data_IF_274730595038
#
_entry.id   IF_274730595038
#
_cell.length_a   1.000
_cell.length_b   1.000
_cell.length_c   1.000
_cell.angle_alpha   90.00
_cell.angle_beta   90.00
_cell.angle_gamma   90.00
#
_symmetry.space_group_name_H-M   'P 1'
#
loop_
_entity.id
_entity.type
_entity.pdbx_description
1 polymer ?
#
# COMPACT_ATOMS: atom_id res chain seq x y z
N UNK A 1 -35.14 0.90 43.92
CA UNK A 1 -33.38 0.36 43.54
C UNK A 1 -33.77 -0.11 42.09
N UNK A 2 -33.09 0.71 41.06
CA UNK A 2 -32.84 0.37 39.61
C UNK A 2 -31.22 0.10 39.93
N UNK A 3 -30.72 -0.99 39.32
CA UNK A 3 -29.38 -1.12 39.68
C UNK A 3 -28.65 -0.93 37.82
N UNK A 4 -28.18 0.20 37.97
CA UNK A 4 -27.33 0.61 36.58
C UNK A 4 -26.11 0.00 37.07
N UNK A 5 -25.73 -1.05 35.63
CA UNK A 5 -24.62 -1.72 35.35
C UNK A 5 -23.41 -0.61 34.95
N UNK A 6 -22.60 0.43 35.51
CA UNK A 6 -22.11 1.23 34.56
C UNK A 6 -20.91 0.13 34.08
N UNK A 7 -20.78 -0.28 33.00
CA UNK A 7 -19.79 -0.72 32.30
C UNK A 7 -18.34 -0.20 31.97
N UNK A 8 -17.24 -0.53 32.81
CA UNK A 8 -15.89 -0.06 32.37
C UNK A 8 -15.72 0.21 30.77
N UNK A 9 -15.58 1.60 30.13
CA UNK A 9 -14.74 1.52 29.30
C UNK A 9 -13.18 1.39 29.34
N UNK A 10 -12.58 0.58 28.96
CA UNK A 10 -11.50 0.40 28.38
C UNK A 10 -10.80 1.68 27.49
N UNK A 11 -10.06 2.13 27.95
CA UNK A 11 -9.29 3.01 26.87
C UNK A 11 -8.20 2.19 25.69
N UNK A 12 -8.40 1.89 24.93
CA UNK A 12 -7.75 1.34 23.91
C UNK A 12 -6.77 2.06 23.65
N UNK A 13 -5.04 1.84 24.25
CA UNK A 13 -4.52 2.57 24.09
C UNK A 13 -3.91 1.96 22.53
N UNK A 14 -4.64 2.54 21.52
CA UNK A 14 -3.59 2.79 20.39
C UNK A 14 -2.07 2.99 20.64
N UNK A 15 -1.09 1.95 19.93
CA UNK A 15 0.38 2.30 19.96
C UNK A 15 0.48 2.31 18.41
N UNK A 16 0.57 4.10 18.29
CA UNK A 16 1.06 4.06 16.49
C UNK A 16 2.51 3.65 16.33
N UNK A 17 2.62 3.00 16.20
CA UNK A 17 4.13 2.40 15.03
C UNK A 17 3.68 2.68 13.97
N UNK A 18 4.82 3.89 14.00
CA UNK A 18 5.85 4.67 12.68
C UNK A 18 6.42 3.18 12.15
N UNK A 19 5.96 3.14 10.81
CA UNK A 19 6.38 2.10 10.26
C UNK A 19 7.36 3.25 9.13
N UNK A 20 8.66 3.43 9.64
CA UNK A 20 9.61 4.27 8.38
C UNK A 20 9.94 3.30 7.76
N UNK A 21 9.30 3.53 6.51
CA UNK A 21 9.87 2.53 4.95
C UNK A 21 10.87 3.82 4.88
N UNK A 22 11.81 2.97 4.91
CA UNK A 22 13.59 3.04 4.84
C UNK A 22 13.78 2.73 3.39
N UNK A 23 13.77 3.99 2.58
CA UNK A 23 14.66 3.71 1.25
C UNK A 23 16.01 3.50 0.92
N UNK A 24 16.42 2.15 0.62
CA UNK A 24 17.79 2.61 0.74
C UNK A 24 18.62 3.32 -0.16
N UNK A 25 19.50 3.69 -0.43
CA UNK A 25 20.59 4.33 -1.16
C UNK A 25 22.20 4.11 -2.14
N UNK A 26 22.21 4.52 -3.40
CA UNK A 26 23.39 4.03 -3.39
C UNK A 26 24.16 5.25 -3.07
N UNK A 27 25.61 4.79 -2.35
CA UNK A 27 26.48 5.63 -2.04
C UNK A 27 27.94 5.65 -2.79
N UNK A 28 28.21 6.55 -2.41
CA UNK A 28 29.92 5.90 -3.68
C UNK A 28 31.03 6.96 -2.44
N UNK A 29 32.10 6.06 -1.97
CA UNK A 29 33.31 7.19 -2.16
C UNK A 29 34.74 6.53 -2.46
N UNK A 30 35.78 7.07 -1.34
CA UNK A 30 37.01 6.49 -2.43
C UNK A 30 37.18 5.38 -2.08
N UNK A 31 36.62 3.96 -1.66
CA UNK A 31 36.74 2.71 -2.11
C UNK A 31 35.79 1.96 -2.90
N UNK A 32 34.32 2.61 -2.96
CA UNK A 32 33.86 1.98 -3.91
C UNK A 32 32.38 2.05 -3.93
N UNK A 33 31.67 1.79 -4.38
CA UNK A 33 29.90 1.86 -3.97
C UNK A 33 29.67 0.64 -3.05
N UNK A 34 28.89 1.49 -2.09
CA UNK A 34 27.87 0.02 -1.21
C UNK A 34 26.47 0.94 -1.06
N UNK A 35 25.76 0.52 -0.17
CA UNK A 35 24.18 0.68 -0.36
C UNK A 35 23.64 0.52 1.05
N UNK A 36 23.24 1.90 1.47
CA UNK A 36 22.16 2.51 2.66
C UNK A 36 20.94 1.73 2.83
N UNK A 37 21.50 1.16 3.58
CA UNK A 37 19.73 0.20 3.63
C UNK A 37 18.57 1.33 4.29
N UNK A 38 18.78 2.65 4.77
CA UNK A 38 18.17 4.11 5.25
C UNK A 38 17.79 3.56 6.38
N UNK A 39 17.86 2.51 7.24
CA UNK A 39 17.76 2.45 9.10
C UNK A 39 19.29 2.51 9.68
N UNK A 40 20.72 2.91 8.91
CA UNK A 40 21.96 3.01 9.18
C UNK A 40 22.73 1.59 9.09
N UNK A 41 21.80 0.58 8.54
CA UNK A 41 22.86 -0.85 8.42
C UNK A 41 23.00 -0.76 6.81
N UNK A 42 24.17 -2.07 6.17
CA UNK A 42 24.41 -1.69 4.62
C UNK A 42 24.63 -3.71 4.34
N UNK A 43 24.32 -4.08 3.74
CA UNK A 43 24.65 -5.43 3.42
C UNK A 43 25.72 -5.65 3.20
N UNK A 44 26.22 -6.72 3.64
CA UNK A 44 27.81 -7.40 3.47
C UNK A 44 27.89 -9.02 3.38
N UNK A 45 28.99 -9.07 2.63
CA UNK A 45 29.04 -10.74 2.43
C UNK A 45 27.74 -11.38 1.98
N UNK A 46 27.50 -10.96 0.64
CA UNK A 46 25.95 -11.17 0.55
C UNK A 46 25.48 -10.68 -0.81
N UNK A 47 24.88 -11.30 -1.66
CA UNK A 47 23.78 -10.67 -2.75
C UNK A 47 22.73 -9.59 -2.09
N UNK A 48 22.20 -9.04 -2.73
CA UNK A 48 21.10 -8.15 -2.61
C UNK A 48 20.42 -7.67 -4.08
N UNK A 49 19.32 -7.97 -4.27
CA UNK A 49 18.45 -7.65 -5.26
C UNK A 49 17.85 -5.61 -4.92
N UNK A 50 18.44 -5.07 -5.76
CA UNK A 50 18.85 -3.72 -5.27
C UNK A 50 17.83 -3.16 -7.10
N UNK A 51 16.11 -2.61 -6.73
CA UNK A 51 15.84 -1.72 -7.56
C UNK A 51 16.17 0.22 -7.53
N UNK A 52 17.51 -0.07 -7.92
CA UNK A 52 18.57 1.55 -7.75
C UNK A 52 17.83 2.15 -8.92
N UNK A 53 17.08 2.46 -9.57
CA UNK A 53 15.98 3.46 -10.58
C UNK A 53 14.86 3.53 -10.37
N UNK A 54 13.87 2.25 -8.92
CA UNK A 54 12.95 2.48 -9.02
C UNK A 54 11.87 2.22 -10.10
N UNK A 55 12.66 0.98 -10.81
CA UNK A 55 11.21 1.30 -11.83
C UNK A 55 10.60 -0.49 -12.28
N UNK A 56 10.32 -0.66 -10.90
CA UNK A 56 9.98 -2.47 -10.13
C UNK A 56 10.82 -3.58 -10.72
N UNK A 57 12.27 -3.06 -11.59
CA UNK A 57 12.98 -4.01 -11.68
C UNK A 57 14.54 -4.07 -11.13
N UNK A 58 14.63 -4.83 -9.97
CA UNK A 58 16.16 -4.74 -9.39
C UNK A 58 16.99 -5.85 -10.18
N UNK A 59 18.31 -5.45 -10.06
CA UNK A 59 19.39 -6.19 -10.27
C UNK A 59 19.85 -6.78 -8.88
N UNK A 60 20.62 -7.78 -9.17
CA UNK A 60 21.53 -8.26 -8.48
C UNK A 60 23.27 -7.70 -8.25
N UNK A 61 23.22 -7.86 -6.85
CA UNK A 61 24.61 -7.11 -6.87
C UNK A 61 25.31 -8.26 -5.21
N UNK A 62 26.32 -8.33 -5.93
CA UNK A 62 27.39 -8.96 -4.34
C UNK A 62 27.82 -7.71 -3.54
N UNK A 63 28.28 -7.62 -2.63
CA UNK A 63 28.79 -6.75 -1.44
C UNK A 63 29.80 -7.88 -0.66
N UNK A 64 30.76 -6.79 -1.36
CA UNK A 64 31.91 -7.79 0.02
C UNK A 64 31.51 -7.57 1.65
N UNK A 65 32.95 -8.29 1.93
CA UNK A 65 32.95 -8.41 3.70
C UNK A 65 33.09 -7.23 4.30
N UNK A 66 33.61 -5.70 3.41
CA UNK A 66 33.48 -4.74 3.76
C UNK A 66 32.15 -3.99 3.91
N UNK A 67 31.02 -4.61 2.96
CA UNK A 67 29.70 -3.83 2.40
C UNK A 67 30.13 -3.16 1.34
N UNK A 68 30.96 -3.20 0.10
CA UNK A 68 31.42 -2.75 -0.75
C UNK A 68 30.93 -3.72 -2.27
N UNK A 69 30.22 -2.88 -3.12
CA UNK A 69 29.34 -3.98 -4.14
C UNK A 69 30.68 -3.71 -5.03
N UNK A 70 30.79 -5.56 -5.70
CA UNK A 70 31.96 -6.14 -6.45
C UNK A 70 31.87 -5.39 -7.74
N UNK A 71 32.33 -5.09 -8.65
CA UNK A 71 32.45 -4.61 -9.45
C UNK A 71 33.58 -5.10 -10.74
N UNK A 72 32.83 -5.42 -12.03
CA UNK A 72 33.70 -5.81 -13.46
C UNK A 72 34.60 -6.89 -12.52
N UNK A 73 34.48 -7.78 -12.13
CA UNK A 73 35.28 -8.75 -11.33
C UNK A 73 34.56 -10.62 -11.04
N UNK A 74 34.99 -11.12 -10.25
CA UNK A 74 33.95 -13.00 -9.99
C UNK A 74 34.52 -12.69 -8.72
N UNK A 75 32.74 -12.93 -7.86
CA UNK A 75 32.81 -12.85 -6.29
C UNK A 75 33.09 -14.22 -5.77
N UNK A 76 33.53 -14.02 -5.02
CA UNK A 76 33.98 -15.40 -4.27
C UNK A 76 33.17 -16.69 -4.34
N UNK A 77 32.08 -17.17 -4.37
CA UNK A 77 31.14 -17.85 -5.12
C UNK A 77 31.37 -18.11 -6.60
N UNK A 78 32.18 -17.38 -7.35
CA UNK A 78 32.61 -17.82 -8.63
C UNK A 78 31.25 -17.45 -9.54
N UNK A 79 30.20 -16.30 -9.54
CA UNK A 79 30.03 -15.34 -10.42
C UNK A 79 30.34 -14.19 -10.95
N UNK A 80 29.98 -14.17 -11.75
CA UNK A 80 30.36 -12.78 -12.76
C UNK A 80 29.36 -11.44 -12.81
N UNK A 81 30.33 -10.35 -12.37
CA UNK A 81 30.02 -9.23 -12.25
C UNK A 81 30.02 -8.39 -13.30
N UNK A 82 29.38 -7.23 -14.30
CA UNK A 82 29.62 -6.71 -15.23
C UNK A 82 30.51 -5.29 -14.57
N UNK A 83 30.34 -4.33 -15.19
CA UNK A 83 30.95 -3.18 -15.53
C UNK A 83 30.33 -2.28 -14.09
N UNK A 84 28.92 -2.51 -14.23
CA UNK A 84 27.94 -1.84 -13.04
C UNK A 84 28.15 -2.20 -12.29
N UNK A 85 28.11 -3.57 -11.64
CA UNK A 85 28.21 -4.21 -10.37
C UNK A 85 27.50 -5.11 -10.69
N UNK A 86 26.50 -5.78 -11.62
CA UNK A 86 25.15 -6.57 -11.16
C UNK A 86 25.84 -7.38 -12.22
N UNK A 87 25.13 -8.68 -11.28
CA UNK A 87 25.32 -10.36 -11.72
C UNK A 87 24.98 -10.36 -13.43
N UNK A 88 25.09 -10.85 -14.08
CA UNK A 88 25.69 -11.41 -15.61
C UNK A 88 25.59 -13.41 -15.53
N UNK A 89 24.50 -13.91 -16.43
CA UNK A 89 24.92 -14.94 -16.70
C UNK A 89 25.05 -15.22 -18.28
N UNK A 90 26.41 -15.57 -18.89
CA UNK A 90 26.08 -15.41 -20.40
C UNK A 90 25.83 -13.82 -21.17
N UNK A 91 26.69 -13.15 -20.58
CA UNK A 91 26.59 -11.78 -20.32
C UNK A 91 24.94 -11.15 -20.86
N UNK A 92 24.45 -11.74 -19.73
CA UNK A 92 22.96 -11.38 -19.64
C UNK A 92 22.84 -10.76 -18.20
N UNK A 93 22.35 -9.33 -17.83
CA UNK A 93 22.10 -9.09 -16.44
C UNK A 93 21.00 -9.80 -16.02
N UNK A 94 21.18 -10.43 -14.77
CA UNK A 94 20.08 -11.05 -14.11
C UNK A 94 19.14 -10.01 -13.40
N UNK A 95 17.69 -10.54 -13.77
CA UNK A 95 16.73 -8.95 -13.09
C UNK A 95 15.44 -9.71 -12.48
N UNK A 96 15.00 -8.82 -11.42
CA UNK A 96 14.00 -9.59 -10.82
C UNK A 96 12.89 -8.85 -10.51
N UNK A 97 11.89 -8.98 -10.77
CA UNK A 97 10.33 -7.76 -10.38
C UNK A 97 10.17 -7.87 -8.81
N UNK A 98 10.48 -6.35 -8.30
CA UNK A 98 10.25 -6.15 -7.39
C UNK A 98 9.00 -5.53 -7.38
N UNK A 99 8.51 -5.35 -5.61
CA UNK A 99 7.63 -4.65 -5.21
C UNK A 99 8.38 -3.10 -4.83
N UNK A 100 7.76 -2.53 -6.14
CA UNK A 100 8.10 -0.61 -5.64
C UNK A 100 7.01 -0.66 -4.99
N UNK A 101 7.72 0.05 -3.27
CA UNK A 101 6.23 0.58 -2.92
C UNK A 101 6.16 1.76 -3.37
N UNK A 102 5.30 2.25 -4.81
CA UNK A 102 4.90 3.42 -5.18
C UNK A 102 5.08 4.20 -4.25
N UNK A 103 5.47 4.89 -3.97
CA UNK A 103 5.03 5.93 -2.85
C UNK A 103 3.91 7.15 -3.08
N UNK A 104 3.87 6.96 -4.38
CA UNK A 104 1.96 7.69 -4.93
C UNK A 104 1.11 6.74 -4.11
N UNK A 105 1.19 5.52 -4.51
CA UNK A 105 -0.15 5.02 -3.48
C UNK A 105 0.01 4.13 -2.22
N UNK A 106 -0.82 4.02 -1.36
CA UNK A 106 -0.86 3.72 -0.19
C UNK A 106 -1.70 2.23 -0.29
N UNK A 107 -0.37 1.45 -0.25
CA UNK A 107 -0.86 0.12 0.12
C UNK A 107 -1.48 -0.59 1.08
N UNK A 108 -2.84 -1.12 1.02
CA UNK A 108 -3.89 -1.45 1.99
C UNK A 108 -4.40 -3.10 1.88
N UNK A 109 -4.74 -3.85 2.69
CA UNK A 109 -5.30 -5.26 2.60
C UNK A 109 -6.65 -5.08 2.70
N UNK A 110 -7.09 -5.47 2.18
CA UNK A 110 -8.91 -6.07 2.49
C UNK A 110 -10.02 -7.01 1.63
N UNK A 111 -10.89 -6.76 1.21
CA UNK A 111 -11.69 -7.70 0.33
C UNK A 111 -12.44 -6.59 -0.43
N UNK A 112 -12.52 -7.35 -2.07
CA UNK A 112 -13.13 -6.09 -2.52
C UNK A 112 -14.63 -6.98 -2.69
N UNK A 113 -15.78 -6.02 -3.01
CA UNK A 113 -17.17 -6.60 -2.62
C UNK A 113 -18.50 -5.57 -3.20
N UNK A 114 -18.98 -6.34 -3.77
CA UNK A 114 -20.15 -5.64 -4.76
C UNK A 114 -21.38 -6.18 -4.02
N UNK A 115 -21.98 -5.41 -3.23
CA UNK A 115 -23.04 -5.23 -2.44
C UNK A 115 -24.09 -4.44 -3.10
N UNK A 116 -25.54 -4.70 -2.52
CA UNK A 116 -26.79 -4.07 -2.16
C UNK A 116 -26.85 -2.96 -1.63
N UNK A 117 -27.87 -2.37 -1.20
CA UNK A 117 -27.85 -0.83 -0.48
C UNK A 117 -27.55 -1.38 0.75
N UNK A 118 -29.10 -2.45 1.14
CA UNK A 118 -28.99 -2.91 2.67
C UNK A 118 -27.80 -3.58 2.79
N UNK A 119 -26.71 -4.55 2.00
CA UNK A 119 -25.53 -4.87 2.50
C UNK A 119 -24.33 -4.14 2.89
N UNK A 120 -24.67 -2.64 2.20
CA UNK A 120 -23.53 -1.81 2.30
C UNK A 120 -24.16 -0.81 3.55
N UNK A 121 -25.31 -0.95 4.49
CA UNK A 121 -25.65 -1.40 5.61
C UNK A 121 -25.39 -1.37 6.70
N UNK A 122 -25.28 -2.76 6.52
CA UNK A 122 -24.51 -3.80 7.46
C UNK A 122 -23.69 -3.73 7.71
N UNK A 123 -22.44 -3.45 6.44
CA UNK A 123 -20.99 -3.59 6.55
C UNK A 123 -21.02 -2.31 6.82
N UNK A 124 -21.46 -1.51 7.10
CA UNK A 124 -20.78 0.15 7.56
C UNK A 124 -21.55 0.25 9.12
N UNK A 125 -22.39 -0.34 9.47
CA UNK A 125 -22.98 -0.63 10.93
C UNK A 125 -23.99 0.73 11.23
N UNK A 126 -24.76 0.91 9.74
CA UNK A 126 -25.59 2.27 10.12
C UNK A 126 -26.90 2.35 9.98
N UNK A 127 -27.54 3.04 10.82
CA UNK A 127 -29.52 2.76 10.05
C UNK A 127 -28.99 3.83 8.56
N UNK A 128 -30.16 3.56 7.75
CA UNK A 128 -30.22 4.06 6.92
C UNK A 128 -30.84 5.69 6.82
N UNK A 129 -29.54 6.31 5.54
CA UNK A 129 -29.59 7.99 5.93
C UNK A 129 -30.53 8.42 5.36
N UNK A 130 -31.45 7.80 3.84
CA UNK A 130 -32.59 7.91 2.89
C UNK A 130 -33.29 7.10 3.18
N UNK A 131 -34.28 6.93 4.65
CA UNK A 131 -35.28 5.68 4.09
C UNK A 131 -36.44 6.03 3.63
N UNK A 132 -36.64 7.55 3.30
CA UNK A 132 -37.64 7.79 2.18
C UNK A 132 -37.28 8.16 1.15
N UNK A 133 -36.21 8.06 0.71
CA UNK A 133 -35.38 8.11 -0.97
C UNK A 133 -35.96 7.36 -1.52
N UNK A 134 -36.57 7.57 -2.87
CA UNK A 134 -36.49 7.10 -4.23
C UNK A 134 -35.24 6.45 -5.17
N UNK A 135 -34.69 6.25 -3.83
CA UNK A 135 -32.84 5.31 -4.36
C UNK A 135 -33.34 4.06 -4.84
N UNK A 136 -32.59 3.58 -6.42
CA UNK A 136 -32.29 2.20 -6.65
C UNK A 136 -31.70 1.36 -5.69
N UNK A 137 -32.77 0.38 -4.73
CA UNK A 137 -32.04 -0.77 -4.00
C UNK A 137 -31.48 -1.78 -4.56
N UNK A 138 -31.44 -1.99 -5.98
CA UNK A 138 -30.87 -2.63 -6.22
C UNK A 138 -29.62 -1.93 -7.29
N UNK A 139 -29.08 -1.21 -6.93
CA UNK A 139 -27.80 -0.70 -7.56
C UNK A 139 -26.74 -1.02 -6.69
N UNK A 140 -25.53 -1.92 -7.49
CA UNK A 140 -24.65 -2.10 -7.10
C UNK A 140 -23.83 -0.91 -6.30
N UNK A 141 -23.37 -1.22 -5.32
CA UNK A 141 -21.94 -0.70 -4.69
C UNK A 141 -20.44 -1.56 -4.72
N UNK A 142 -19.38 -0.83 -5.35
CA UNK A 142 -17.82 -2.00 -5.14
C UNK A 142 -17.64 -0.97 -4.20
N UNK A 143 -16.84 -1.51 -3.34
CA UNK A 143 -16.56 -1.47 -1.96
C UNK A 143 -15.24 -2.15 -1.79
N UNK A 144 -14.31 -1.42 -0.99
CA UNK A 144 -12.94 -2.04 -0.80
C UNK A 144 -13.14 -2.47 0.75
N UNK A 145 -13.22 -3.20 1.49
CA UNK A 145 -13.76 -3.28 2.72
C UNK A 145 -12.20 -3.75 3.22
N UNK A 146 -11.35 -2.82 4.03
CA UNK A 146 -10.32 -2.74 4.82
C UNK A 146 -10.52 -4.11 5.80
N UNK A 147 -9.05 -4.85 5.94
CA UNK A 147 -9.08 -5.90 6.94
C UNK A 147 -8.83 -5.01 8.48
N UNK A 148 -8.55 -4.09 8.90
CA UNK A 148 -8.60 -3.03 9.81
C UNK A 148 -8.44 -1.59 9.74
N UNK A 149 -9.69 -1.22 10.30
CA UNK A 149 -9.85 0.50 9.85
C UNK A 149 -8.58 1.03 9.79
N UNK A 150 -8.27 2.12 8.87
CA UNK A 150 -7.28 3.19 8.66
C UNK A 150 -7.44 4.24 8.87
N UNK A 151 -6.66 5.05 9.07
CA UNK A 151 -6.48 6.70 9.17
C UNK A 151 -5.47 6.95 7.71
N UNK A 152 -6.61 7.75 6.63
CA UNK A 152 -6.81 7.88 5.56
C UNK A 152 -6.59 9.39 5.20
N UNK A 153 -5.78 9.72 4.77
CA UNK A 153 -5.70 11.64 4.26
C UNK A 153 -6.19 11.42 2.74
N UNK A 154 -7.61 12.38 2.79
CA UNK A 154 -8.33 12.40 0.94
C UNK A 154 -8.59 14.30 1.50
N UNK A 155 -8.19 14.85 -0.28
CA UNK A 155 -9.37 15.68 -0.78
C UNK A 155 -10.17 16.30 -0.37
N UNK A 156 -10.75 17.24 -0.04
CA UNK A 156 -11.75 17.78 0.24
C UNK A 156 -12.70 18.67 -1.12
N UNK A 157 -13.61 18.30 -1.56
CA UNK A 157 -14.66 18.89 -2.99
C UNK A 157 -13.87 20.51 -3.08
N UNK A 158 -13.81 21.04 -2.01
CA UNK A 158 -13.43 22.47 -1.64
C UNK A 158 -11.94 22.65 -1.34
N UNK A 159 -11.22 21.50 -1.82
CA UNK A 159 -9.53 22.19 -2.31
C UNK A 159 -8.43 21.57 -0.98
N UNK A 160 -9.14 21.47 0.32
CA UNK A 160 -8.40 21.13 1.17
C UNK A 160 -8.08 19.34 1.00
N UNK A 161 -7.33 19.18 2.47
CA UNK A 161 -7.35 17.79 2.65
C UNK A 161 -7.42 17.76 4.18
N UNK A 162 -7.89 16.29 4.57
CA UNK A 162 -7.91 15.86 6.29
C UNK A 162 -8.32 14.66 6.48
N UNK A 163 -7.61 14.29 7.63
CA UNK A 163 -7.74 12.89 7.48
C UNK A 163 -8.98 11.75 8.50
N UNK A 164 -9.54 10.77 8.05
CA UNK A 164 -10.35 10.60 8.95
C UNK A 164 -10.25 8.93 8.70
N UNK A 165 -10.38 8.15 10.35
CA UNK A 165 -10.45 6.58 10.11
C UNK A 165 -11.81 6.45 9.61
N UNK A 166 -11.46 5.31 8.79
CA UNK A 166 -12.44 4.34 7.92
C UNK A 166 -11.94 3.22 7.90
N UNK A 167 -12.57 2.21 7.37
CA UNK A 167 -12.89 0.59 7.32
C UNK A 167 -13.57 0.68 6.05
N UNK A 168 -14.25 1.50 5.27
CA UNK A 168 -15.03 1.19 3.51
C UNK A 168 -14.16 2.21 2.78
N UNK A 169 -13.96 1.79 1.66
CA UNK A 169 -13.64 2.74 0.71
C UNK A 169 -14.44 2.59 -0.52
N UNK A 170 -14.91 3.55 -1.35
CA UNK A 170 -15.61 3.81 -2.78
C UNK A 170 -15.16 3.50 -3.80
N UNK A 171 -15.29 2.24 -4.27
CA UNK A 171 -14.74 2.10 -6.03
C UNK A 171 -15.63 2.19 -6.77
N UNK A 172 -16.80 2.44 -6.36
CA UNK A 172 -17.86 2.28 -7.56
C UNK A 172 -17.67 3.30 -8.99
N UNK A 173 -16.71 4.08 -9.48
CA UNK A 173 -15.99 4.92 -10.83
C UNK A 173 -15.09 3.78 -11.19
N UNK A 174 -14.33 2.68 -10.46
CA UNK A 174 -13.55 2.56 -11.03
C UNK A 174 -13.71 1.22 -12.06
N UNK A 175 -13.30 0.78 -13.57
CA UNK A 175 -13.02 0.09 -14.37
C UNK A 175 -12.81 -1.35 -13.95
N UNK A 176 -13.51 -2.38 -14.37
CA UNK A 176 -13.36 -3.70 -14.02
C UNK A 176 -13.16 -4.56 -12.65
N UNK A 177 -13.52 -3.56 -11.72
CA UNK A 177 -13.08 -3.96 -10.27
C UNK A 177 -13.70 -4.69 -10.12
N UNK A 178 -15.24 -5.05 -10.40
CA UNK A 178 -16.29 -5.67 -10.45
C UNK A 178 -15.77 -7.01 -10.34
N UNK A 179 -14.95 -7.69 -10.96
CA UNK A 179 -14.39 -9.01 -11.46
C UNK A 179 -13.57 -9.34 -10.28
N UNK A 180 -13.28 -8.91 -9.38
CA UNK A 180 -12.82 -9.02 -7.92
C UNK A 180 -13.29 -9.55 -6.71
N UNK A 181 -15.06 -9.13 -7.15
CA UNK A 181 -15.78 -9.73 -6.17
C UNK A 181 -15.61 -10.96 -5.09
N UNK A 182 -15.69 -10.80 -3.45
CA UNK A 182 -15.05 -11.78 -2.82
C UNK A 182 -13.14 -11.69 -2.49
N UNK A 183 -12.84 -11.42 -3.70
CA UNK A 183 -11.44 -11.78 -3.12
C UNK A 183 -10.92 -10.76 -2.22
N UNK A 184 -9.72 -11.60 -1.17
CA UNK A 184 -9.07 -10.47 -0.33
C UNK A 184 -7.54 -10.58 -1.22
N UNK A 185 -7.44 -8.97 -1.19
CA UNK A 185 -6.45 -8.74 -1.89
C UNK A 185 -5.41 -7.78 -1.34
N UNK A 186 -4.07 -8.25 -1.78
CA UNK A 186 -3.67 -6.41 -1.64
C UNK A 186 -3.88 -5.47 -2.55
N UNK A 187 -3.48 -4.21 -2.41
CA UNK A 187 -3.90 -2.99 -3.38
C UNK A 187 -3.20 -1.64 -2.89
N UNK A 188 -3.00 -0.90 -4.07
CA UNK A 188 -2.56 0.75 -4.26
C UNK A 188 -3.52 0.96 -4.51
N UNK A 189 -3.68 2.20 -3.17
CA UNK A 189 -4.79 3.80 -3.34
C UNK A 189 -3.86 4.89 -3.60
N UNK A 190 -3.76 5.59 -5.05
CA UNK A 190 -4.03 6.76 -5.13
C UNK A 190 -4.34 7.82 -4.01
N UNK A 191 -4.43 8.61 -2.65
CA UNK A 191 -4.92 9.11 -2.15
C UNK A 191 -5.06 10.35 -2.65
N UNK A 192 -4.08 11.22 -3.36
CA UNK A 192 -3.67 12.43 -3.79
C UNK A 192 -5.16 12.93 -5.01
N UNK A 193 -5.77 11.87 -5.78
CA UNK A 193 -6.94 11.88 -6.17
C UNK A 193 -8.22 11.44 -5.73
N UNK A 194 -8.23 10.82 -4.42
CA UNK A 194 -9.13 10.20 -3.78
C UNK A 194 -9.92 11.66 -3.29
N UNK A 195 -10.85 11.64 -2.91
CA UNK A 195 -11.77 12.51 -2.23
C UNK A 195 -12.99 12.38 -0.76
N UNK A 196 -13.42 12.76 -0.45
CA UNK A 196 -14.28 12.74 0.55
C UNK A 196 -15.54 13.39 -0.01
N UNK A 197 -16.71 12.35 -0.18
CA UNK A 197 -17.65 12.84 -0.29
C UNK A 197 -18.70 13.88 0.80
N UNK A 198 -19.16 14.74 0.07
CA UNK A 198 -19.91 15.76 0.98
C UNK A 198 -21.66 15.29 0.79
N UNK A 199 -22.16 14.20 0.37
CA UNK A 199 -23.49 13.99 0.65
C UNK A 199 -23.80 13.03 1.55
N UNK A 200 -25.25 12.38 1.53
CA UNK A 200 -25.53 11.80 2.74
C UNK A 200 -25.77 9.84 1.47
N UNK A 201 -25.04 9.92 0.58
CA UNK A 201 -25.33 9.11 -0.22
C UNK A 201 -24.86 7.75 0.16
N UNK A 202 -25.19 6.14 0.07
CA UNK A 202 -24.06 5.32 -0.01
C UNK A 202 -23.18 4.82 -1.41
N UNK A 203 -21.82 4.24 0.08
CA UNK A 203 -21.36 4.29 1.33
C UNK A 203 -21.33 5.72 2.37
N UNK A 204 -21.71 5.82 2.87
CA UNK A 204 -21.99 6.92 3.76
C UNK A 204 -20.41 7.30 4.30
N UNK A 205 -20.59 8.66 3.87
CA UNK A 205 -18.55 9.41 4.09
C UNK A 205 -17.43 8.59 4.17
N UNK A 206 -17.39 7.47 3.19
CA UNK A 206 -16.53 6.86 3.20
C UNK A 206 -15.66 7.23 1.44
N UNK A 207 -14.16 7.51 1.62
CA UNK A 207 -13.69 8.22 0.59
C UNK A 207 -14.00 7.46 -0.83
N UNK A 208 -14.19 8.70 -1.75
CA UNK A 208 -14.01 7.56 -3.51
C UNK A 208 -12.59 7.72 -4.35
N UNK A 209 -12.63 6.66 -4.12
CA UNK A 209 -11.05 6.32 -4.88
C UNK A 209 -11.43 6.38 -6.71
N UNK A 210 -10.31 7.05 -7.09
CA UNK A 210 -10.05 7.26 -8.31
C UNK A 210 -9.36 6.84 -9.44
N UNK A 211 -8.17 6.58 -8.72
CA UNK A 211 -7.44 5.46 -8.99
C UNK A 211 -6.62 4.34 -8.04
N UNK A 212 -6.48 3.76 -8.47
CA UNK A 212 -6.01 2.19 -7.77
C UNK A 212 -5.61 1.19 -8.46
N UNK A 213 -4.48 0.00 -8.18
CA UNK A 213 -4.08 -1.53 -8.84
C UNK A 213 -3.93 -2.16 -7.52
N UNK A 214 -4.07 -3.45 -8.07
CA UNK A 214 -4.24 -4.84 -7.78
C UNK A 214 -2.73 -5.40 -7.64
N UNK A 215 -2.23 -5.06 -6.35
CA UNK A 215 -1.34 -5.74 -5.73
C UNK A 215 -0.93 -7.54 -6.17
N UNK A 216 0.12 -8.02 -7.12
CA UNK A 216 -0.36 -9.09 -7.44
C UNK A 216 1.28 -10.44 -7.34
#
# INVERSE_FOLDING_TARGET
MRNIKVLLLLPVFAIFFTINAYAGTWIQDNKGWWYDQGNGTWPSNSWQWIDGNSDGTAECYYFDKFGYCMINTITPDNYRVNASGAWIENNIVQTKKVDVADTRYTLLNGTIRVLKYNEVLAVQGINDPNPNSSIDRDKDFILFILDMPQALTCKTIDGGSYSRTVKVLSLNDLPDIKAYNGQHVKAGFDLNVAYWPSDTSLPLGAPVINDMYIDK
#
